data_IF_963183812033
#
_entry.id   IF_963183812033
#
_cell.length_a   1.000
_cell.length_b   1.000
_cell.length_c   1.000
_cell.angle_alpha   90.00
_cell.angle_beta   90.00
_cell.angle_gamma   90.00
#
_symmetry.space_group_name_H-M   'P 1'
#
loop_
_entity.id
_entity.type
_entity.pdbx_description
1 polymer ?
#
# COMPACT_ATOMS: atom_id res chain seq x y z
N UNK A 1 -8.37 -1.16 -9.90
CA UNK A 1 -8.06 -0.40 -8.83
C UNK A 1 -7.06 0.16 -8.58
N UNK A 2 -7.04 0.79 -7.68
CA UNK A 2 -5.98 2.31 -7.45
C UNK A 2 -4.94 1.87 -6.49
N UNK A 3 -3.82 2.17 -6.46
CA UNK A 3 -2.45 1.56 -5.61
C UNK A 3 -1.74 3.47 -5.40
N UNK A 4 -1.71 3.90 -3.67
CA UNK A 4 -0.61 4.46 -3.75
C UNK A 4 0.29 4.43 -3.16
N UNK A 5 1.37 5.19 -4.05
CA UNK A 5 2.64 4.34 -3.29
C UNK A 5 3.37 6.07 -2.74
N UNK A 6 3.23 6.37 -1.51
CA UNK A 6 4.21 7.46 -0.74
C UNK A 6 5.38 7.01 -0.10
N UNK A 7 6.15 6.22 -0.24
CA UNK A 7 7.07 5.91 0.40
C UNK A 7 8.22 7.18 0.37
N UNK A 8 8.87 7.05 1.51
CA UNK A 8 10.28 7.92 1.73
C UNK A 8 11.58 6.93 1.73
N UNK A 9 12.45 6.57 1.05
CA UNK A 9 13.19 7.50 0.51
C UNK A 9 12.58 7.62 -0.84
N UNK A 10 12.68 8.56 -1.55
CA UNK A 10 12.04 8.64 -3.01
C UNK A 10 12.60 7.42 -4.16
N UNK A 11 13.47 7.00 -4.13
CA UNK A 11 14.23 5.50 -4.49
C UNK A 11 13.59 4.80 -4.72
N UNK A 12 13.23 4.13 -3.00
CA UNK A 12 12.36 3.76 -3.13
C UNK A 12 11.05 3.42 -3.52
N UNK A 13 10.51 4.72 -3.50
CA UNK A 13 8.72 4.86 -4.17
C UNK A 13 8.60 4.93 -5.56
N UNK A 14 9.93 5.34 -6.27
CA UNK A 14 9.74 4.98 -7.20
C UNK A 14 10.13 3.30 -7.98
N UNK A 15 10.63 2.88 -7.79
CA UNK A 15 11.24 1.59 -7.96
C UNK A 15 9.78 0.76 -7.43
N UNK A 16 9.20 0.83 -6.52
CA UNK A 16 7.95 0.41 -6.02
C UNK A 16 6.88 0.22 -7.15
N UNK A 17 6.54 1.52 -7.31
CA UNK A 17 5.45 2.02 -8.44
C UNK A 17 5.89 1.56 -9.66
N UNK A 18 7.32 1.69 -10.20
CA UNK A 18 7.58 0.98 -11.31
C UNK A 18 7.10 -0.09 -11.60
N UNK A 19 7.68 -1.09 -10.30
CA UNK A 19 7.64 -2.70 -10.77
C UNK A 19 6.15 -2.97 -10.66
N UNK A 20 5.40 -2.33 -9.44
CA UNK A 20 3.91 -2.52 -9.55
C UNK A 20 3.04 -2.28 -11.03
N UNK A 21 3.42 -1.20 -11.52
CA UNK A 21 3.24 -1.11 -13.28
C UNK A 21 3.47 -1.70 -14.09
N UNK A 22 5.37 -2.56 -14.25
CA UNK A 22 5.53 -3.27 -14.85
C UNK A 22 4.80 -4.83 -14.97
N UNK A 23 4.53 -5.15 -13.59
CA UNK A 23 4.49 -6.66 -13.58
C UNK A 23 2.75 -6.77 -13.40
N UNK A 24 2.11 -5.56 -13.13
CA UNK A 24 0.66 -6.16 -12.76
C UNK A 24 -0.12 -4.39 -13.57
N UNK A 25 0.30 -4.75 -14.49
CA UNK A 25 -0.29 -3.24 -15.81
C UNK A 25 -1.65 -3.12 -15.89
N UNK A 26 -2.50 -3.84 -15.28
CA UNK A 26 -4.34 -3.88 -15.36
C UNK A 26 -4.11 -2.67 -13.70
N UNK A 27 -3.41 -2.61 -12.94
CA UNK A 27 -3.86 -2.00 -11.96
C UNK A 27 -2.92 -0.75 -11.85
N UNK A 28 -3.52 0.49 -11.32
CA UNK A 28 -3.64 1.91 -11.80
C UNK A 28 -2.87 2.38 -10.10
N UNK A 29 -1.51 2.60 -10.95
CA UNK A 29 -0.62 3.18 -9.58
C UNK A 29 -0.36 4.44 -9.75
N UNK A 30 0.09 5.07 -8.66
CA UNK A 30 -0.19 6.62 -8.76
C UNK A 30 1.01 6.84 -7.65
N UNK A 31 1.96 7.47 -7.88
CA UNK A 31 3.01 7.84 -7.20
C UNK A 31 2.75 9.20 -6.62
N UNK A 32 2.74 9.26 -5.06
CA UNK A 32 2.67 10.95 -4.37
C UNK A 32 3.89 11.10 -3.74
N UNK A 33 4.31 12.25 -3.23
CA UNK A 33 5.02 13.12 -2.64
C UNK A 33 3.89 12.02 -0.94
N UNK A 34 4.91 12.06 -0.24
CA UNK A 34 3.87 11.25 1.52
C UNK A 34 3.67 12.53 1.85
N UNK A 35 3.91 14.24 1.67
CA UNK A 35 3.55 15.41 2.76
C UNK A 35 2.03 15.62 1.85
N UNK A 36 1.58 14.88 0.58
CA UNK A 36 0.38 15.08 -0.33
C UNK A 36 -0.44 13.37 -0.12
N UNK A 37 -0.24 12.40 0.52
CA UNK A 37 -0.25 11.25 0.93
C UNK A 37 -2.18 11.75 0.93
N UNK A 38 -2.49 12.33 2.52
CA UNK A 38 -3.85 12.23 2.72
C UNK A 38 -5.09 12.89 1.70
N UNK A 39 -4.51 14.09 1.22
CA UNK A 39 -5.43 14.48 0.03
C UNK A 39 -5.40 13.73 -0.82
N UNK A 40 -3.88 13.16 -1.25
CA UNK A 40 -4.31 11.78 -2.48
C UNK A 40 -5.45 10.68 -1.80
N UNK A 41 -5.30 10.23 -1.03
CA UNK A 41 -6.51 9.19 -0.23
C UNK A 41 -7.56 9.75 -0.26
N UNK A 42 -8.12 10.99 0.32
CA UNK A 42 -9.41 11.86 0.35
C UNK A 42 -10.27 11.82 -1.49
N UNK A 43 -8.88 12.30 -2.04
CA UNK A 43 -9.61 12.20 -3.78
C UNK A 43 -10.00 11.15 -4.54
N UNK A 44 -8.52 9.89 -4.41
CA UNK A 44 -8.70 8.70 -5.25
C UNK A 44 -9.33 7.62 -4.88
N UNK A 45 -9.37 7.81 -2.98
CA UNK A 45 -10.45 6.22 -2.22
C UNK A 45 -9.50 5.04 -3.21
N UNK A 46 -7.87 4.88 -2.70
CA UNK A 46 -7.17 3.68 -3.39
C UNK A 46 -7.49 2.47 -2.80
N UNK A 47 -7.34 1.30 -3.14
CA UNK A 47 -7.92 0.20 -2.73
C UNK A 47 -6.17 -0.31 -1.23
N UNK A 48 -5.12 0.44 -2.24
CA UNK A 48 -4.34 -0.33 -1.12
C UNK A 48 -3.33 1.08 -0.97
N UNK A 49 -2.77 0.95 -0.29
CA UNK A 49 -1.52 2.64 -0.25
C UNK A 49 -0.36 1.68 0.65
N UNK A 50 0.84 2.26 0.07
CA UNK A 50 2.18 1.87 0.30
C UNK A 50 2.37 3.53 0.99
N UNK A 51 3.24 3.49 2.02
CA UNK A 51 3.43 4.21 2.95
C UNK A 51 4.75 4.13 4.23
N UNK A 52 5.34 4.99 4.52
CA UNK A 52 5.82 5.08 6.08
C UNK A 52 5.17 5.35 6.97
N UNK A 53 3.94 5.80 6.88
CA UNK A 53 3.20 6.17 8.20
C UNK A 53 2.08 5.07 8.40
N UNK A 54 1.77 4.61 9.48
CA UNK A 54 0.73 3.66 10.08
C UNK A 54 -0.70 3.84 9.58
N UNK A 55 -1.52 2.68 9.48
CA UNK A 55 -2.48 2.49 8.73
C UNK A 55 -3.32 3.56 9.44
N UNK A 56 -3.26 3.93 10.98
CA UNK A 56 -4.15 4.72 11.52
C UNK A 56 -4.15 6.18 10.91
N UNK A 57 -2.86 6.48 10.32
CA UNK A 57 -2.96 7.85 9.28
C UNK A 57 -4.50 8.02 8.43
N UNK A 58 -5.16 6.78 7.85
CA UNK A 58 -5.94 6.46 7.06
C UNK A 58 -6.96 7.82 7.49
N UNK A 59 -7.86 8.05 6.82
CA UNK A 59 -9.22 8.75 7.14
C UNK A 59 -9.87 8.02 7.41
N UNK A 60 -10.11 7.02 6.56
CA UNK A 60 -11.08 5.52 6.75
C UNK A 60 -10.64 4.16 6.28
N UNK A 61 -11.38 3.34 6.37
CA UNK A 61 -11.19 1.69 6.83
C UNK A 61 -11.25 1.21 5.65
N UNK A 62 -11.26 2.20 4.78
CA UNK A 62 -11.61 1.20 3.23
C UNK A 62 -10.15 1.18 2.70
N UNK A 63 -8.66 1.48 2.70
CA UNK A 63 -7.47 1.31 1.74
C UNK A 63 -6.74 0.26 3.10
N UNK A 64 -6.64 -0.91 1.98
CA UNK A 64 -5.15 -1.71 2.72
C UNK A 64 -4.39 -0.48 2.95
N UNK A 65 -3.20 -1.59 3.55
CA UNK A 65 -2.20 -0.74 4.09
C UNK A 65 -0.99 -1.12 4.34
N UNK A 66 0.48 -0.79 3.47
CA UNK A 66 1.49 -1.41 3.81
C UNK A 66 2.25 -0.39 4.26
N UNK A 67 2.69 -0.50 5.75
CA UNK A 67 3.48 0.32 6.25
C UNK A 67 4.97 -0.23 6.52
N UNK A 68 5.30 0.54 4.97
CA UNK A 68 6.72 0.22 4.84
C UNK A 68 8.14 0.89 5.37
N UNK A 69 8.76 0.57 6.33
CA UNK A 69 10.07 1.37 7.07
C UNK A 69 11.16 0.27 7.15
N UNK A 70 12.33 0.41 5.69
CA UNK A 70 13.08 -0.39 5.45
C UNK A 70 14.42 -0.79 6.97
N UNK A 71 14.40 0.38 7.15
CA UNK A 71 15.49 0.75 8.30
C UNK A 71 15.06 0.00 9.45
N UNK A 72 14.18 -0.22 9.91
CA UNK A 72 13.33 -0.66 11.23
C UNK A 72 12.94 -2.06 11.17
N UNK A 73 12.49 -2.64 12.33
CA UNK A 73 12.39 -4.28 12.56
C UNK A 73 11.32 -4.15 13.47
N UNK A 74 9.91 -4.58 12.73
CA UNK A 74 9.70 -5.18 11.23
C UNK A 74 9.83 -4.44 10.63
N UNK A 75 10.58 -4.40 8.74
CA UNK A 75 10.72 -3.29 7.97
C UNK A 75 9.10 -3.40 7.48
N UNK A 76 8.25 -4.26 7.86
CA UNK A 76 6.76 -4.02 7.31
C UNK A 76 5.85 -4.31 7.61
N UNK A 77 4.39 -3.72 7.86
CA UNK A 77 3.55 -3.49 8.37
C UNK A 77 2.26 -4.05 7.48
N UNK A 78 1.63 -4.89 7.87
CA UNK A 78 0.00 -5.33 6.30
C UNK A 78 -0.60 -4.99 7.50
N UNK A 79 -1.81 -4.18 6.71
CA UNK A 79 -3.26 -4.49 6.99
C UNK A 79 -3.90 -4.64 6.39
N UNK A 80 -4.53 -5.79 6.33
CA UNK A 80 -5.40 -5.97 4.96
C UNK A 80 -6.47 -6.92 5.20
N UNK A 81 -7.68 -6.51 5.19
CA UNK A 81 -9.22 -7.18 5.41
C UNK A 81 -9.12 -7.61 6.82
N UNK A 82 -8.88 -6.33 7.76
CA UNK A 82 -9.39 -6.48 9.10
C UNK A 82 -8.03 -7.09 9.96
N UNK A 83 -6.88 -7.70 9.15
CA UNK A 83 -6.24 -8.57 9.68
C UNK A 83 -4.65 -7.75 9.66
N UNK A 84 -3.72 -7.90 10.63
CA UNK A 84 -2.65 -7.18 10.30
C UNK A 84 -1.87 -8.34 10.48
N UNK A 85 -0.32 -8.41 9.72
CA UNK A 85 0.41 -8.91 10.25
C UNK A 85 1.92 -8.01 9.56
N UNK A 86 3.17 -8.77 9.51
CA UNK A 86 4.54 -8.09 9.95
C UNK A 86 5.32 -9.27 9.09
N UNK A 87 6.13 -8.47 8.19
CA UNK A 87 7.03 -9.41 7.08
C UNK A 87 8.86 -8.85 7.99
N UNK A 88 9.36 -10.11 8.69
CA UNK A 88 10.32 -9.89 8.95
C UNK A 88 11.61 -9.33 7.96
N UNK A 89 11.99 -9.61 6.83
CA UNK A 89 12.42 -8.83 5.62
C UNK A 89 11.25 -8.56 3.99
N UNK A 90 11.01 -7.94 3.36
CA UNK A 90 10.53 -7.52 2.31
C UNK A 90 11.21 -7.87 1.30
N UNK A 91 10.55 -8.71 0.32
CA UNK A 91 11.26 -8.87 -1.10
C UNK A 91 9.82 -8.43 -1.99
N UNK A 92 10.28 -7.63 -3.34
CA UNK A 92 9.08 -7.00 -4.19
C UNK A 92 8.46 -8.07 -4.13
N UNK A 93 8.24 -9.40 -4.28
CA UNK A 93 7.56 -10.58 -4.58
C UNK A 93 6.42 -10.58 -3.53
N UNK A 94 6.89 -10.25 -2.29
CA UNK A 94 5.78 -9.95 -0.72
C UNK A 94 5.04 -8.95 -1.29
N UNK A 95 5.37 -7.58 -1.55
CA UNK A 95 4.63 -6.52 -1.93
C UNK A 95 3.41 -6.17 -3.48
N UNK A 96 4.33 -7.47 -4.43
CA UNK A 96 3.06 -8.06 -5.15
C UNK A 96 1.96 -9.02 -5.00
N UNK A 97 2.39 -9.61 -3.67
CA UNK A 97 1.52 -10.55 -3.14
C UNK A 97 0.52 -10.22 -2.73
N UNK A 98 0.70 -8.46 -2.01
CA UNK A 98 -0.43 -7.87 -1.48
C UNK A 98 -1.09 -7.13 -2.41
N UNK A 99 -0.32 -6.79 -3.61
CA UNK A 99 -1.17 -5.93 -4.29
C UNK A 99 -2.56 -7.23 -5.09
N UNK A 100 -1.64 -8.39 -5.28
CA UNK A 100 -3.20 -9.52 -5.66
C UNK A 100 -3.70 -9.81 -4.59
N UNK A 101 -3.37 -10.14 -3.56
CA UNK A 101 -4.50 -10.03 -2.18
C UNK A 101 -5.49 -9.08 -2.76
N UNK A 102 -5.29 -7.66 -2.29
CA UNK A 102 -6.21 -6.73 -2.10
C UNK A 102 -6.76 -6.53 -3.62
N UNK A 103 -6.58 -6.81 -4.46
CA UNK A 103 -7.17 -7.12 -5.94
C UNK A 103 -8.12 -8.06 -6.01
N UNK A 104 -7.74 -9.32 -5.37
CA UNK A 104 -8.68 -10.13 -5.59
C UNK A 104 -9.73 -10.31 -4.23
N UNK A 105 -9.70 -9.38 -2.67
CA UNK A 105 -10.66 -8.93 -2.30
C UNK A 105 -11.67 -8.01 -2.18
N UNK A 106 -10.79 -6.98 -3.45
CA UNK A 106 -11.83 -6.00 -3.87
C UNK A 106 -13.06 -6.38 -4.57
N UNK A 107 -12.97 -7.72 -5.41
CA UNK A 107 -14.21 -8.25 -6.11
C UNK A 107 -15.28 -8.52 -4.89
N UNK A 108 -15.20 -8.43 -3.89
CA UNK A 108 -16.32 -9.09 -2.69
C UNK A 108 -16.25 -8.27 -2.03
N UNK A 109 -15.23 -7.14 -1.46
CA UNK A 109 -15.50 -6.46 -0.44
C UNK A 109 -15.37 -4.77 -1.08
N UNK A 110 -15.57 -4.02 -0.04
CA UNK A 110 -15.54 -2.79 -0.04
C UNK A 110 -14.77 -2.16 0.99
N UNK A 111 -14.54 -2.55 1.93
CA UNK A 111 -13.47 -2.62 2.74
C UNK A 111 -12.32 -3.02 3.46
N UNK A 112 -11.43 -2.40 2.52
CA UNK A 112 -9.91 -3.79 2.51
C UNK A 112 -9.04 -3.51 4.06
N UNK A 113 -9.48 -1.88 4.95
CA UNK A 113 -8.01 -1.92 5.76
C UNK A 113 -8.96 -2.40 6.72
N UNK A 114 -9.27 -1.47 7.73
CA UNK A 114 -10.18 -1.73 8.79
C UNK A 114 -9.43 -2.64 10.38
N UNK A 115 -8.19 -2.10 10.30
CA UNK A 115 -7.68 -2.61 11.11
C UNK A 115 -7.54 -2.11 12.82
#
# INVERSE_FOLDING_TARGET
MVVLVAIEPRSYRQVIGKTIRSLRPHVEVIVLEPDTLGAGIRRLDPELVFANRPDTFAPTGRSAWVEFRPYEQPPARICLAGRRRELEAVELDDLLSVVDEAEELSRTRRDLGDC
#
